data_IF_295754505084
#
_entry.id   IF_295754505084
#
_cell.length_a   1.000
_cell.length_b   1.000
_cell.length_c   1.000
_cell.angle_alpha   90.00
_cell.angle_beta   90.00
_cell.angle_gamma   90.00
#
_symmetry.space_group_name_H-M   'P 1'
#
loop_
_entity.id
_entity.type
_entity.pdbx_description
1 polymer ?
#
# COMPACT_ATOMS: atom_id res chain seq x y z
N UNK A 1 -15.69 16.93 -1.70
CA UNK A 1 -14.20 16.70 -1.19
C UNK A 1 -14.34 17.44 0.11
N UNK A 2 -13.94 16.65 0.92
CA UNK A 2 -13.45 17.36 2.45
C UNK A 2 -12.28 17.83 2.62
N UNK A 3 -11.48 18.60 2.91
CA UNK A 3 -10.62 18.95 3.42
C UNK A 3 -9.51 18.11 4.10
N UNK A 4 -10.16 17.26 4.85
CA UNK A 4 -9.33 16.18 5.25
C UNK A 4 -8.70 15.20 4.31
N UNK A 5 -9.34 14.79 3.48
CA UNK A 5 -9.31 13.78 1.98
C UNK A 5 -8.00 14.60 1.53
N UNK A 6 -8.17 16.07 1.20
CA UNK A 6 -7.17 16.78 0.02
C UNK A 6 -6.26 17.08 1.43
N UNK A 7 -6.00 17.15 2.35
CA UNK A 7 -5.07 17.22 3.34
C UNK A 7 -4.51 16.29 3.37
N UNK A 8 -4.56 15.02 3.51
CA UNK A 8 -4.02 13.63 3.41
C UNK A 8 -3.58 13.40 1.80
N UNK A 9 -4.24 13.57 0.69
CA UNK A 9 -3.36 13.45 -0.39
C UNK A 9 -2.79 14.52 -0.84
N UNK A 10 -2.48 15.74 0.14
CA UNK A 10 -1.25 16.58 -0.35
C UNK A 10 -0.07 16.34 0.51
N UNK A 11 -0.20 15.90 1.98
CA UNK A 11 1.12 15.33 2.76
C UNK A 11 1.41 13.96 1.93
N UNK A 12 0.49 12.96 1.41
CA UNK A 12 0.93 11.63 0.42
C UNK A 12 1.34 11.99 -0.60
N UNK A 13 1.36 12.93 -1.61
CA UNK A 13 1.43 13.29 -2.67
C UNK A 13 3.01 12.64 -2.95
N UNK A 14 4.04 12.35 -2.48
CA UNK A 14 5.12 12.25 -1.99
C UNK A 14 5.24 10.79 -2.03
N UNK A 15 4.04 9.79 -1.34
CA UNK A 15 4.10 8.27 -1.03
C UNK A 15 3.62 8.15 -2.49
N UNK A 16 1.93 8.74 -3.06
CA UNK A 16 0.87 8.57 -3.83
C UNK A 16 1.80 8.37 -5.14
N UNK A 17 2.65 9.15 -5.20
CA UNK A 17 3.52 8.85 -7.20
C UNK A 17 3.54 7.56 -7.06
N UNK A 18 3.93 6.93 -6.37
CA UNK A 18 4.44 5.03 -6.36
C UNK A 18 3.22 4.30 -5.82
N UNK A 19 2.63 4.77 -4.90
CA UNK A 19 1.70 3.80 -4.64
C UNK A 19 -0.19 3.86 -4.79
N UNK A 20 -0.55 5.49 -5.69
CA UNK A 20 -2.09 5.69 -6.02
C UNK A 20 -2.35 4.67 -7.59
N UNK A 21 -1.26 4.09 -8.20
CA UNK A 21 -1.18 3.15 -9.32
C UNK A 21 -2.15 1.37 -8.66
N UNK A 22 -1.75 1.27 -7.69
CA UNK A 22 -1.69 -0.13 -7.60
C UNK A 22 -2.93 -0.45 -6.49
N UNK A 23 -3.05 0.60 -5.47
CA UNK A 23 -3.87 0.04 -4.30
C UNK A 23 -5.43 -0.02 -4.57
N UNK A 24 -6.09 0.54 -5.64
CA UNK A 24 -7.97 1.48 -5.65
C UNK A 24 -8.63 0.45 -6.21
N UNK A 25 -8.18 -0.24 -7.76
CA UNK A 25 -9.09 -1.07 -8.45
C UNK A 25 -9.59 -2.27 -8.47
N UNK A 26 -8.13 -2.93 -8.27
CA UNK A 26 -8.15 -4.65 -8.52
C UNK A 26 -7.61 -5.67 -7.85
N UNK A 27 -6.71 -4.80 -6.83
CA UNK A 27 -5.85 -6.00 -6.13
C UNK A 27 -6.34 -6.24 -4.48
N UNK A 28 -7.27 -5.40 -3.90
CA UNK A 28 -7.83 -5.73 -2.85
C UNK A 28 -9.04 -6.36 -3.08
N UNK A 29 -9.57 -6.93 -4.17
CA UNK A 29 -10.40 -7.65 -4.72
C UNK A 29 -9.83 -9.02 -4.97
N UNK A 30 -8.99 -9.37 -4.71
CA UNK A 30 -8.49 -11.00 -5.01
C UNK A 30 -8.05 -12.01 -3.94
N UNK A 31 -8.47 -11.93 -2.68
CA UNK A 31 -8.58 -12.27 -1.95
C UNK A 31 -6.83 -12.24 -1.12
N UNK A 32 -5.55 -11.93 -1.82
CA UNK A 32 -4.43 -12.10 -1.01
C UNK A 32 -4.21 -11.43 0.26
N UNK A 33 -2.95 -12.00 0.57
CA UNK A 33 -2.68 -11.37 1.39
C UNK A 33 -2.00 -9.85 1.29
N UNK A 34 -1.96 -8.79 2.11
CA UNK A 34 -1.69 -7.34 2.03
C UNK A 34 -0.39 -7.50 1.43
N UNK A 35 0.96 -8.04 1.81
CA UNK A 35 2.11 -8.59 1.45
C UNK A 35 2.35 -8.65 0.20
N UNK A 36 1.63 -9.56 -0.21
CA UNK A 36 1.58 -10.65 -1.36
C UNK A 36 1.11 -9.48 -2.21
N UNK A 37 0.19 -8.47 -2.21
CA UNK A 37 -0.49 -7.50 -2.97
C UNK A 37 0.75 -6.24 -3.11
N UNK A 38 1.41 -6.50 -1.84
CA UNK A 38 2.91 -5.20 -2.25
C UNK A 38 4.04 -5.17 -2.91
N UNK A 39 4.28 -7.10 -3.08
CA UNK A 39 5.47 -7.52 -3.23
C UNK A 39 5.21 -7.21 -4.60
N UNK A 40 4.01 -7.80 -5.44
CA UNK A 40 3.51 -7.58 -6.56
C UNK A 40 3.17 -6.38 -7.11
N UNK A 41 2.84 -5.22 -6.69
CA UNK A 41 3.01 -3.85 -6.83
C UNK A 41 4.42 -3.22 -7.26
N UNK A 42 5.40 -4.06 -6.45
CA UNK A 42 7.11 -3.38 -6.48
C UNK A 42 7.62 -4.47 -7.67
N UNK A 43 7.01 -5.52 -8.36
CA UNK A 43 7.48 -5.68 -9.60
C UNK A 43 6.88 -5.00 -10.96
N UNK A 44 5.83 -4.49 -10.74
CA UNK A 44 4.81 -3.77 -11.69
C UNK A 44 5.39 -2.22 -11.83
N UNK A 45 5.69 -2.09 -10.80
CA UNK A 45 7.05 -0.98 -10.72
C UNK A 45 8.49 -0.45 -10.99
N UNK A 46 9.00 -2.01 -11.57
CA UNK A 46 9.92 -2.01 -12.23
C UNK A 46 10.30 -1.40 -13.57
N UNK A 47 11.12 -0.74 -14.05
CA UNK A 47 11.32 -0.07 -15.52
C UNK A 47 11.15 -1.11 -16.20
N UNK A 48 10.53 -1.05 -17.17
CA UNK A 48 10.61 -2.33 -18.77
C UNK A 48 11.65 -1.36 -19.66
N UNK A 49 12.08 -0.35 -19.93
CA UNK A 49 12.78 0.16 -20.88
C UNK A 49 14.02 0.08 -20.24
N UNK A 50 15.39 0.01 -20.92
CA UNK A 50 16.23 -0.12 -20.57
C UNK A 50 17.37 0.97 -20.18
N UNK A 51 16.61 2.10 -20.73
CA UNK A 51 17.23 3.61 -20.44
C UNK A 51 16.63 3.89 -19.24
N UNK A 52 15.88 3.80 -18.69
CA UNK A 52 15.26 4.13 -17.25
C UNK A 52 15.59 3.54 -15.94
N UNK A 53 15.92 2.18 -16.26
CA UNK A 53 16.66 1.20 -15.56
C UNK A 53 18.16 2.16 -15.69
N UNK A 54 18.92 2.39 -16.77
CA UNK A 54 20.26 2.80 -16.58
C UNK A 54 20.25 3.78 -15.95
N UNK A 55 19.44 4.81 -16.30
CA UNK A 55 19.08 6.08 -15.50
C UNK A 55 18.99 5.75 -14.11
N UNK A 56 18.11 5.00 -13.53
CA UNK A 56 18.07 4.80 -11.91
C UNK A 56 19.04 4.29 -11.58
N UNK A 57 19.56 3.48 -11.91
CA UNK A 57 21.02 2.56 -11.54
C UNK A 57 22.03 3.19 -11.40
N UNK A 58 22.49 4.60 -12.37
CA UNK A 58 23.14 5.85 -11.61
C UNK A 58 23.11 6.51 -9.78
N UNK A 59 22.13 6.26 -9.70
CA UNK A 59 22.05 7.19 -8.29
C UNK A 59 21.12 6.07 -7.45
N UNK A 60 21.23 4.97 -7.52
CA UNK A 60 20.56 4.14 -6.48
C UNK A 60 22.05 2.77 -6.33
N UNK A 61 23.18 2.58 -6.95
CA UNK A 61 23.64 1.61 -6.50
C UNK A 61 23.87 0.79 -5.74
N UNK A 62 23.72 1.41 -4.06
CA UNK A 62 23.39 0.76 -2.75
C UNK A 62 21.98 -0.22 -3.04
N UNK A 63 20.84 0.37 -3.29
CA UNK A 63 20.38 -1.13 -3.65
C UNK A 63 20.46 -1.93 -4.09
N UNK A 64 21.01 -1.77 -5.60
CA UNK A 64 21.38 -2.78 -6.14
C UNK A 64 22.27 -3.90 -5.52
N UNK A 65 23.64 -3.13 -5.08
CA UNK A 65 24.20 -4.26 -4.10
C UNK A 65 23.09 -4.55 -2.65
N UNK A 66 22.86 -4.14 -2.28
CA UNK A 66 22.07 -4.84 -1.48
C UNK A 66 20.79 -6.06 -1.60
N UNK A 67 20.28 -5.50 -3.04
CA UNK A 67 19.67 -6.73 -3.49
C UNK A 67 20.07 -7.97 -3.85
N UNK A 68 21.52 -7.62 -4.51
CA UNK A 68 22.35 -8.89 -4.96
C UNK A 68 22.86 -9.84 -3.47
N UNK A 69 22.91 -9.03 -2.23
CA UNK A 69 22.85 -9.66 -1.18
C UNK A 69 22.05 -10.40 -0.76
N UNK A 70 20.96 -10.27 -0.80
CA UNK A 70 19.93 -10.31 -0.22
C UNK A 70 18.69 -11.45 -1.15
N UNK A 71 18.33 -11.15 -2.31
CA UNK A 71 18.43 -12.20 -3.22
C UNK A 71 18.73 -12.82 -4.01
N UNK A 72 19.94 -12.84 -4.11
CA UNK A 72 21.11 -13.48 -4.96
C UNK A 72 21.29 -12.54 -5.94
N UNK A 73 22.26 -13.08 -6.86
CA UNK A 73 22.97 -12.71 -7.96
C UNK A 73 22.16 -13.24 -9.59
N UNK A 74 21.46 -12.34 -9.73
CA UNK A 74 21.56 -12.56 -11.55
C UNK A 74 22.27 -12.86 -12.44
N UNK A 75 22.09 -13.43 -13.51
CA UNK A 75 22.98 -13.98 -14.64
C UNK A 75 23.64 -12.31 -15.34
N UNK A 76 22.22 -12.10 -15.99
CA UNK A 76 22.35 -10.60 -16.56
C UNK A 76 22.13 -9.30 -16.09
N UNK A 77 22.91 -8.28 -16.45
CA UNK A 77 23.31 -6.60 -15.92
C UNK A 77 22.18 -5.95 -15.92
N UNK A 78 21.03 -6.20 -17.21
CA UNK A 78 20.14 -5.45 -16.80
C UNK A 78 18.94 -6.23 -15.72
N UNK A 79 18.82 -7.58 -15.21
CA UNK A 79 18.01 -7.99 -14.32
C UNK A 79 18.82 -7.92 -13.16
N UNK A 80 20.15 -7.81 -13.05
CA UNK A 80 20.74 -7.36 -11.59
C UNK A 80 20.02 -6.05 -11.22
N UNK A 81 20.15 -5.34 -12.46
CA UNK A 81 18.98 -3.48 -11.98
C UNK A 81 18.06 -3.82 -11.81
N UNK A 82 17.04 -4.32 -12.40
CA UNK A 82 15.89 -4.90 -12.11
C UNK A 82 15.69 -5.17 -10.56
N UNK A 83 16.66 -6.35 -10.31
CA UNK A 83 16.49 -6.68 -8.99
C UNK A 83 16.33 -5.69 -8.01
N UNK A 84 17.77 -4.82 -8.24
CA UNK A 84 17.47 -3.74 -6.97
C UNK A 84 16.31 -2.71 -7.36
N UNK A 85 15.63 -2.45 -8.48
CA UNK A 85 15.04 -1.64 -8.40
C UNK A 85 13.57 -2.34 -7.58
N UNK A 86 12.92 -3.81 -8.37
CA UNK A 86 12.17 -4.29 -7.10
C UNK A 86 12.74 -4.06 -5.92
N UNK A 87 13.78 -4.24 -4.99
CA UNK A 87 14.00 -4.29 -4.07
C UNK A 87 13.74 -3.56 -3.15
N UNK A 88 14.38 -1.98 -3.90
CA UNK A 88 13.92 -0.86 -3.47
C UNK A 88 12.19 -0.64 -2.81
N UNK A 89 11.62 -0.87 -4.13
CA UNK A 89 10.38 -0.89 -4.08
C UNK A 89 9.68 -1.88 -3.40
N UNK A 90 10.11 -2.54 -2.87
CA UNK A 90 9.69 -3.60 -1.72
C UNK A 90 9.76 -3.27 -0.89
N UNK A 91 11.14 -2.50 -0.16
CA UNK A 91 11.40 -2.29 1.10
C UNK A 91 10.68 -1.08 1.54
N UNK A 92 10.57 -0.28 0.23
CA UNK A 92 9.84 1.41 0.28
C UNK A 92 8.21 1.22 0.89
N UNK A 93 7.44 -0.02 0.25
CA UNK A 93 6.16 -0.89 0.27
C UNK A 93 6.44 -0.75 1.97
N UNK A 94 6.89 -2.00 2.46
CA UNK A 94 7.37 -2.20 3.63
C UNK A 94 7.13 -1.22 4.56
N UNK A 95 8.04 -0.52 4.33
CA UNK A 95 8.41 0.96 5.50
C UNK A 95 7.17 1.62 5.29
N UNK A 96 6.38 2.27 4.90
CA UNK A 96 5.29 2.68 4.44
C UNK A 96 3.63 1.82 4.54
N UNK A 97 3.98 0.05 4.76
CA UNK A 97 2.78 -0.69 5.28
C UNK A 97 1.98 0.12 5.86
N UNK A 98 2.16 0.59 6.99
CA UNK A 98 0.66 1.18 7.94
C UNK A 98 0.15 1.97 7.10
N UNK A 99 0.49 2.78 6.58
CA UNK A 99 -0.03 4.37 5.54
C UNK A 99 -0.58 3.76 4.88
N UNK A 100 -0.13 2.93 3.69
CA UNK A 100 -0.90 2.35 2.99
C UNK A 100 -2.11 1.76 3.35
N UNK A 101 -2.30 1.02 4.40
CA UNK A 101 -3.10 0.26 4.72
C UNK A 101 -4.52 1.36 5.52
N UNK A 102 -3.86 1.94 5.96
CA UNK A 102 -4.84 3.16 5.97
C UNK A 102 -5.54 3.84 5.14
N UNK A 103 -4.39 4.41 4.07
CA UNK A 103 -5.05 4.85 2.67
C UNK A 103 -6.49 3.80 2.30
N UNK A 104 -6.06 2.50 1.73
CA UNK A 104 -7.01 1.88 1.77
C UNK A 104 -8.26 1.86 2.26
N UNK A 105 -8.28 1.23 3.84
CA UNK A 105 -9.17 1.71 4.47
C UNK A 105 -9.95 3.04 4.48
N UNK A 106 -9.50 3.93 4.36
CA UNK A 106 -10.41 5.34 3.50
C UNK A 106 -11.03 5.25 2.71
N UNK A 107 -10.52 4.48 1.62
CA UNK A 107 -11.15 4.23 -0.16
C UNK A 107 -12.12 3.47 0.18
N UNK A 108 -12.29 2.22 1.13
CA UNK A 108 -13.21 1.03 1.51
C UNK A 108 -13.95 1.94 1.89
N UNK A 109 -14.06 2.65 2.95
CA UNK A 109 -15.45 4.01 3.49
C UNK A 109 -15.67 4.42 2.82
N UNK A 110 -14.71 5.41 1.51
CA UNK A 110 -15.37 6.07 0.75
C UNK A 110 -16.37 5.50 -0.33
N UNK A 111 -16.08 4.00 -1.14
CA UNK A 111 -16.48 3.57 -1.87
C UNK A 111 -18.04 2.78 -1.02
N UNK A 112 -18.39 2.72 0.15
CA UNK A 112 -18.90 2.09 0.24
C UNK A 112 -20.42 2.98 0.70
N UNK A 113 -19.92 4.29 0.38
CA UNK A 113 -21.30 5.62 0.56
C UNK A 113 -21.22 5.54 2.47
N UNK A 114 -20.58 5.56 2.94
CA UNK A 114 -20.60 5.69 4.42
C UNK A 114 -19.36 6.98 5.30
N UNK A 115 -19.30 7.91 3.96
CA UNK A 115 -18.72 9.47 4.20
C UNK A 115 -18.78 9.93 5.50
N UNK A 116 -20.18 9.88 5.95
CA UNK A 116 -20.19 10.48 6.81
C UNK A 116 -19.77 9.82 8.52
N UNK A 117 -19.53 8.46 8.98
CA UNK A 117 -19.22 8.05 9.45
C UNK A 117 -17.64 8.20 9.74
N UNK A 118 -16.87 8.74 8.86
CA UNK A 118 -15.25 8.72 8.56
C UNK A 118 -14.55 9.18 9.55
N UNK A 119 -15.28 10.45 10.59
CA UNK A 119 -14.32 10.84 11.50
C UNK A 119 -14.57 10.31 13.05
N UNK A 120 -15.75 9.46 12.83
CA UNK A 120 -15.70 8.37 14.18
C UNK A 120 -15.40 7.24 14.18
N UNK A 121 -14.57 6.37 13.10
CA UNK A 121 -14.11 5.24 12.96
C UNK A 121 -12.74 5.14 13.30
N UNK A 122 -12.00 4.94 14.55
CA UNK A 122 -10.59 5.04 14.50
C UNK A 122 -9.68 4.31 14.08
N UNK A 123 -9.43 5.01 12.44
CA UNK A 123 -8.85 4.40 11.59
C UNK A 123 -7.46 3.17 12.47
N UNK A 124 -6.52 4.37 13.10
CA UNK A 124 -5.84 3.82 13.89
C UNK A 124 -5.11 2.87 14.78
N UNK A 125 -6.54 3.10 15.63
CA UNK A 125 -6.78 1.01 16.38
C UNK A 125 -7.78 0.64 15.17
N UNK A 126 -8.35 0.50 14.44
CA UNK A 126 -8.47 -0.94 13.57
C UNK A 126 -7.31 -1.56 12.95
N UNK A 127 -6.26 -0.08 12.63
CA UNK A 127 -4.87 -1.08 11.77
C UNK A 127 -3.79 -1.43 13.14
N UNK A 128 -4.20 -1.20 14.00
CA UNK A 128 -3.01 -1.47 15.35
C UNK A 128 -4.09 -3.08 16.17
N UNK A 129 -5.15 -3.41 15.29
CA UNK A 129 -5.55 -4.49 15.74
C UNK A 129 -5.48 -5.81 14.73
N UNK A 130 -4.94 -5.22 13.13
CA UNK A 130 -4.66 -6.21 12.34
C UNK A 130 -3.13 -6.46 12.42
N UNK A 131 -3.37 -8.23 12.14
CA UNK A 131 -2.12 -8.67 11.77
C UNK A 131 -1.66 -8.22 9.94
N UNK A 132 -1.27 -7.20 10.16
CA UNK A 132 -0.82 -6.70 8.56
C UNK A 132 0.28 -8.32 7.40
N UNK A 133 0.86 -8.43 8.27
CA UNK A 133 1.78 -9.63 7.53
C UNK A 133 1.06 -10.77 7.49
N UNK A 134 -0.41 -11.03 7.94
CA UNK A 134 -1.17 -12.51 7.84
C UNK A 134 -2.49 -12.12 7.59
N UNK A 135 -2.85 -10.81 7.39
CA UNK A 135 -4.47 -10.34 6.75
C UNK A 135 -4.05 -9.31 5.41
N UNK A 136 -5.87 -10.34 4.50
CA UNK A 136 -6.13 -9.64 3.59
C UNK A 136 -6.93 -8.48 3.42
N UNK A 137 -7.59 -7.86 2.38
CA UNK A 137 -7.98 -6.52 2.09
C UNK A 137 -9.66 -6.82 2.18
N UNK A 138 -9.79 -8.15 2.24
CA UNK A 138 -11.05 -7.97 2.83
C UNK A 138 -11.51 -8.49 4.15
N UNK A 139 -10.52 -9.28 4.76
CA UNK A 139 -10.69 -8.77 6.44
C UNK A 139 -10.49 -7.14 6.74
N UNK A 140 -9.81 -6.49 6.11
CA UNK A 140 -9.87 -5.42 6.81
C UNK A 140 -11.25 -4.60 6.57
N UNK A 141 -11.73 -4.87 5.27
CA UNK A 141 -12.70 -4.51 5.08
C UNK A 141 -14.41 -4.95 5.68
N UNK A 142 -14.19 -6.21 6.34
CA UNK A 142 -14.70 -6.71 7.27
C UNK A 142 -14.89 -5.84 8.88
N UNK A 143 -13.24 -5.55 9.15
CA UNK A 143 -13.38 -5.09 10.32
C UNK A 143 -13.72 -3.15 10.23
N UNK A 144 -13.78 -3.09 9.12
CA UNK A 144 -14.28 -1.58 8.97
C UNK A 144 -15.52 -1.36 8.78
N UNK A 145 -16.20 -2.13 8.50
CA UNK A 145 -17.71 -2.46 8.46
C UNK A 145 -18.31 -3.09 9.82
N UNK A 146 -17.56 -3.80 10.54
CA UNK A 146 -17.87 -4.43 11.99
C UNK A 146 -17.91 -3.36 12.33
N UNK A 147 -17.05 -2.01 12.73
CA UNK A 147 -16.71 -1.17 13.24
C UNK A 147 -17.83 0.10 13.30
N UNK A 148 -18.12 0.21 11.91
CA UNK A 148 -19.03 1.31 11.62
C UNK A 148 -20.44 0.72 12.47
N UNK A 149 -20.91 -0.46 11.57
CA UNK A 149 -22.11 -0.77 12.20
C UNK A 149 -22.35 -1.02 14.07
N UNK A 150 -20.88 -1.35 14.87
CA UNK A 150 -20.94 -1.03 16.08
C UNK A 150 -21.36 0.67 16.46
N UNK A 151 -20.78 1.24 15.90
CA UNK A 151 -21.56 2.73 15.83
C UNK A 151 -22.34 3.65 15.73
N UNK A 152 -23.37 2.97 14.39
CA UNK A 152 -24.27 3.15 14.10
C UNK A 152 -25.26 2.55 15.26
N UNK A 153 -25.39 0.85 15.13
CA UNK A 153 -25.53 0.35 16.45
C UNK A 153 -26.46 1.07 17.83
N UNK A 154 -25.29 1.14 18.35
CA UNK A 154 -25.33 1.97 19.35
C UNK A 154 -25.92 3.53 19.68
N UNK A 155 -26.38 3.79 18.26
CA UNK A 155 -27.16 5.56 18.56
C UNK A 155 -28.53 4.89 18.15
N UNK A 156 -28.81 4.02 18.18
CA UNK A 156 -30.42 3.30 17.73
C UNK A 156 -30.94 2.90 19.04
N UNK A 157 -30.35 2.67 20.35
CA UNK A 157 -30.52 2.48 21.56
C UNK A 157 -29.88 3.59 22.71
N UNK A 158 -29.95 4.52 22.26
CA UNK A 158 -30.12 5.78 23.13
C UNK A 158 -31.72 6.91 22.77
#
# INVERSE_FOLDING_TARGET
MNNYLNLLIDDTKNIMNSVSIIMVEDYYKTGHYITDCMSWASDDLVDIYTKDLLDWACDNYDMIDESINELGQPDNFLDIIRQGQYYSNDKQMYEDLNEIVKLSALYMIDDNEQKDNLNEVDIDKIIDELDLETETFEELSDYITDSINELVGGLEDE
#
